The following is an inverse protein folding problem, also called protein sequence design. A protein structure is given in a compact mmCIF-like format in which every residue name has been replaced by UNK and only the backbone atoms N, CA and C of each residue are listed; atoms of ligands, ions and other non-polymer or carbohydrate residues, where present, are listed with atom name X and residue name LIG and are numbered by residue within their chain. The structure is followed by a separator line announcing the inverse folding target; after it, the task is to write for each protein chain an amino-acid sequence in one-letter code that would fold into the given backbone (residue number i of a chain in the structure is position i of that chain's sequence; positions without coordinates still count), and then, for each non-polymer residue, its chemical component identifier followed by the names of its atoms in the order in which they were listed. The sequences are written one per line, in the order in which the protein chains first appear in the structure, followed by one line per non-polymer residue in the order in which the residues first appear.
data_IF_670137357728
#
_entry.id   IF_670137357728
#
_cell.length_a   1.000
_cell.length_b   1.000
_cell.length_c   1.000
_cell.angle_alpha   90.00
_cell.angle_beta   90.00
_cell.angle_gamma   90.00
#
_symmetry.space_group_name_H-M   'P 1'
#
loop_
_entity.id
_entity.type
_entity.pdbx_description
1 polymer ?
#
# COMPACT_ATOMS: atom_id res chain seq x y z
N UNK A 1 -4.60 -73.15 -65.50
CA UNK A 1 -3.30 -73.34 -64.44
C UNK A 1 -3.41 -72.66 -63.42
N UNK A 2 -4.42 -72.73 -62.09
CA UNK A 2 -4.05 -73.89 -61.15
C UNK A 2 -3.55 -72.90 -60.16
N UNK A 3 -3.76 -72.66 -59.12
CA UNK A 3 -3.83 -72.83 -57.55
C UNK A 3 -2.48 -72.06 -57.18
N UNK A 4 -2.83 -71.25 -55.86
CA UNK A 4 -2.82 -72.00 -54.69
C UNK A 4 -2.67 -70.48 -53.56
N UNK A 5 -3.58 -70.89 -52.19
CA UNK A 5 -3.80 -70.23 -51.29
C UNK A 5 -1.57 -70.09 -50.05
N UNK A 6 -1.95 -69.10 -49.30
CA UNK A 6 -0.59 -69.28 -48.61
C UNK A 6 -1.16 -68.18 -47.52
N UNK A 7 -2.02 -68.05 -46.40
CA UNK A 7 -1.15 -67.44 -45.14
C UNK A 7 0.25 -67.85 -44.52
N UNK A 8 0.80 -67.18 -43.93
CA UNK A 8 0.84 -67.20 -42.11
C UNK A 8 0.68 -66.19 -41.57
N UNK A 9 -0.32 -66.22 -40.14
CA UNK A 9 1.03 -66.57 -39.08
C UNK A 9 0.50 -65.30 -38.36
N UNK A 10 -0.20 -65.01 -37.21
CA UNK A 10 -0.29 -64.49 -36.25
C UNK A 10 1.04 -64.33 -35.74
N UNK A 11 1.88 -63.45 -35.66
CA UNK A 11 2.79 -63.36 -34.18
C UNK A 11 2.41 -62.26 -33.37
N UNK A 12 1.47 -63.00 -32.51
CA UNK A 12 1.26 -61.84 -30.66
C UNK A 12 2.61 -61.51 -30.05
N UNK A 13 3.04 -59.89 -30.29
CA UNK A 13 3.75 -59.20 -29.51
C UNK A 13 3.16 -59.14 -28.48
N UNK A 14 4.09 -59.71 -27.46
CA UNK A 14 3.70 -59.42 -26.08
C UNK A 14 3.80 -57.88 -25.93
N UNK A 15 2.54 -56.70 -25.71
CA UNK A 15 2.78 -55.52 -25.30
C UNK A 15 3.15 -55.94 -23.61
N UNK A 16 4.49 -55.78 -23.56
CA UNK A 16 5.30 -55.59 -22.40
C UNK A 16 4.61 -54.29 -21.87
N UNK A 17 4.11 -54.20 -20.68
CA UNK A 17 3.28 -53.17 -19.54
C UNK A 17 4.78 -52.36 -18.95
N UNK A 18 5.01 -50.96 -19.92
CA UNK A 18 5.62 -50.50 -19.97
C UNK A 18 4.85 -49.22 -18.59
N UNK A 19 5.33 -49.73 -17.67
CA UNK A 19 5.25 -48.78 -16.77
C UNK A 19 5.01 -46.96 -16.83
N UNK A 20 3.94 -46.33 -16.91
CA UNK A 20 4.01 -44.75 -17.07
C UNK A 20 4.65 -44.35 -16.09
N UNK A 21 5.88 -43.73 -16.59
CA UNK A 21 6.63 -43.10 -15.31
C UNK A 21 6.20 -41.55 -15.29
N UNK A 22 5.66 -41.67 -14.33
CA UNK A 22 4.73 -40.42 -13.47
C UNK A 22 5.70 -38.82 -14.06
N UNK A 23 4.83 -37.78 -14.39
CA UNK A 23 5.79 -36.56 -14.45
C UNK A 23 6.88 -36.67 -12.75
N UNK A 24 7.80 -36.18 -13.20
CA UNK A 24 9.04 -35.75 -11.94
C UNK A 24 8.52 -34.39 -11.16
N UNK A 25 7.51 -33.70 -12.06
CA UNK A 25 6.94 -32.63 -11.46
C UNK A 25 5.86 -32.92 -10.37
N UNK A 26 5.11 -33.80 -10.70
CA UNK A 26 4.13 -34.65 -9.85
C UNK A 26 4.26 -35.09 -9.09
N UNK A 27 5.29 -36.12 -9.50
CA UNK A 27 5.64 -37.07 -8.08
C UNK A 27 6.62 -36.35 -7.08
N UNK A 28 6.90 -34.49 -7.40
CA UNK A 28 7.52 -34.03 -6.53
C UNK A 28 6.53 -32.90 -5.66
N UNK A 29 5.41 -32.87 -6.45
CA UNK A 29 3.80 -32.08 -5.81
C UNK A 29 3.40 -32.73 -4.85
N UNK A 30 2.98 -34.22 -5.32
CA UNK A 30 2.50 -35.25 -4.25
C UNK A 30 3.45 -35.73 -3.50
N UNK A 31 5.10 -35.64 -3.29
CA UNK A 31 5.68 -35.44 -2.01
C UNK A 31 5.45 -34.78 -0.83
N UNK A 32 5.58 -33.66 -1.54
CA UNK A 32 5.21 -32.39 -0.90
C UNK A 32 4.07 -32.48 -0.03
N UNK A 33 2.98 -32.14 -0.90
CA UNK A 33 1.64 -32.53 -0.51
C UNK A 33 1.58 -33.58 1.24
N UNK A 34 2.22 -35.15 0.72
CA UNK A 34 1.98 -35.75 1.80
C UNK A 34 2.74 -35.74 3.07
N UNK A 35 4.12 -34.61 2.57
CA UNK A 35 4.71 -34.05 3.59
C UNK A 35 3.26 -33.01 4.49
N UNK A 36 3.07 -32.07 4.22
CA UNK A 36 2.15 -30.69 4.47
C UNK A 36 1.08 -31.71 5.63
N UNK A 37 0.64 -32.65 4.69
CA UNK A 37 -0.46 -33.16 5.63
C UNK A 37 -0.14 -34.16 6.36
N UNK A 38 0.95 -34.65 6.75
CA UNK A 38 1.45 -35.48 7.74
C UNK A 38 1.87 -34.23 8.88
N UNK A 39 2.58 -33.11 8.54
CA UNK A 39 2.64 -31.75 9.34
C UNK A 39 1.17 -31.29 9.86
N UNK A 40 0.09 -31.66 8.74
CA UNK A 40 -1.38 -31.18 9.82
C UNK A 40 -2.06 -32.05 10.78
N UNK A 41 -1.42 -33.40 10.35
CA UNK A 41 -2.51 -34.21 11.23
C UNK A 41 -2.22 -35.28 12.20
N UNK A 42 -1.10 -34.66 12.81
CA UNK A 42 0.01 -35.76 13.74
C UNK A 42 0.38 -35.43 15.11
N UNK A 43 1.14 -36.15 15.85
CA UNK A 43 1.38 -35.87 17.37
C UNK A 43 2.97 -35.46 17.28
N UNK A 44 3.42 -35.64 16.19
CA UNK A 44 5.02 -35.40 16.04
C UNK A 44 5.33 -34.43 14.82
N UNK A 45 4.73 -33.04 15.48
CA UNK A 45 4.49 -31.77 14.75
C UNK A 45 5.75 -31.12 14.58
N UNK A 46 6.53 -31.52 15.14
CA UNK A 46 8.08 -30.94 15.36
C UNK A 46 9.28 -31.43 13.74
N UNK A 47 8.86 -32.87 13.74
CA UNK A 47 9.83 -33.71 12.70
C UNK A 47 9.71 -33.31 11.57
N UNK A 48 8.09 -33.29 11.03
CA UNK A 48 7.51 -33.14 10.12
C UNK A 48 7.79 -31.72 9.28
N UNK A 49 7.69 -30.85 10.49
CA UNK A 49 8.22 -29.47 10.06
C UNK A 49 9.14 -29.31 10.02
N UNK A 50 10.41 -30.10 10.53
CA UNK A 50 11.76 -29.64 9.71
C UNK A 50 12.11 -30.47 8.57
N UNK A 51 11.89 -31.53 8.36
CA UNK A 51 11.78 -32.17 7.18
C UNK A 51 11.28 -31.11 6.01
N UNK A 52 10.34 -30.27 6.02
CA UNK A 52 9.28 -29.80 5.28
C UNK A 52 10.18 -28.69 4.81
N UNK A 53 10.25 -27.56 6.19
CA UNK A 53 11.90 -26.98 5.75
C UNK A 53 12.93 -26.88 5.39
N UNK A 54 13.20 -28.63 5.41
CA UNK A 54 14.47 -28.94 4.61
C UNK A 54 14.30 -29.27 3.18
N UNK A 55 13.13 -29.71 3.12
CA UNK A 55 12.63 -29.77 1.79
C UNK A 55 12.34 -28.74 0.91
N UNK A 56 12.15 -27.35 1.33
CA UNK A 56 11.50 -26.25 0.04
C UNK A 56 13.28 -25.74 0.41
N UNK A 57 13.90 -25.95 1.41
CA UNK A 57 15.54 -25.21 1.54
C UNK A 57 16.29 -25.70 -0.23
N UNK A 58 15.99 -27.06 0.01
CA UNK A 58 16.49 -27.86 -1.09
C UNK A 58 15.95 -27.70 -2.59
N UNK A 59 14.71 -27.44 -2.15
CA UNK A 59 14.28 -27.17 -3.39
C UNK A 59 14.31 -25.59 -4.37
N UNK A 60 14.53 -24.51 -3.08
CA UNK A 60 14.94 -23.40 -3.34
C UNK A 60 16.49 -22.91 -3.97
N UNK A 61 17.64 -24.24 -3.31
CA UNK A 61 19.20 -24.19 -3.49
C UNK A 61 18.96 -24.36 -4.80
N UNK A 62 17.85 -25.52 -5.22
CA UNK A 62 17.84 -26.27 -6.50
C UNK A 62 17.07 -25.20 -7.83
N UNK A 63 16.33 -24.63 -7.62
CA UNK A 63 15.80 -23.36 -8.31
C UNK A 63 16.36 -22.19 -9.02
N UNK A 64 17.27 -21.68 -7.02
CA UNK A 64 18.36 -20.73 -8.03
C UNK A 64 19.55 -21.46 -8.71
N UNK A 65 20.22 -22.49 -8.14
CA UNK A 65 21.21 -23.09 -9.44
C UNK A 65 20.57 -22.99 -11.18
N UNK A 66 19.15 -22.78 -11.35
CA UNK A 66 18.68 -23.10 -12.46
C UNK A 66 17.96 -21.92 -12.87
N UNK A 67 17.71 -20.61 -12.37
CA UNK A 67 17.31 -19.12 -12.72
C UNK A 67 18.42 -18.36 -12.57
N UNK A 68 19.37 -18.72 -11.40
CA UNK A 68 21.13 -18.36 -11.89
C UNK A 68 21.84 -18.52 -13.08
N UNK A 69 21.44 -19.62 -13.69
CA UNK A 69 22.12 -19.46 -15.24
C UNK A 69 21.61 -18.32 -16.35
N UNK A 70 20.37 -17.86 -15.82
CA UNK A 70 20.14 -16.77 -16.71
C UNK A 70 20.87 -15.59 -16.70
N UNK A 71 21.42 -15.45 -17.84
CA UNK A 71 22.63 -13.74 -17.98
C UNK A 71 21.50 -12.56 -17.46
N UNK A 72 22.65 -11.90 -16.44
CA UNK A 72 22.00 -10.50 -15.12
C UNK A 72 21.45 -9.55 -16.38
N UNK A 73 21.81 -9.37 -18.09
CA UNK A 73 21.26 -8.48 -18.97
C UNK A 73 19.33 -9.37 -19.14
N UNK A 74 19.73 -10.32 -19.12
CA UNK A 74 18.24 -10.96 -19.20
C UNK A 74 17.56 -10.42 -18.04
N UNK A 75 17.84 -11.01 -16.92
CA UNK A 75 17.09 -10.22 -15.93
C UNK A 75 16.44 -9.21 -15.86
N UNK A 76 17.81 -8.24 -16.35
CA UNK A 76 17.06 -6.74 -16.31
C UNK A 76 16.36 -6.36 -17.16
N UNK A 77 15.86 -7.29 -18.31
CA UNK A 77 15.03 -7.10 -19.19
C UNK A 77 13.84 -7.80 -18.67
N UNK A 78 13.64 -9.14 -18.26
CA UNK A 78 12.98 -9.76 -17.36
C UNK A 78 12.15 -8.79 -16.53
N UNK A 79 12.96 -8.28 -16.02
CA UNK A 79 11.98 -7.09 -14.51
C UNK A 79 12.38 -5.96 -14.76
N UNK A 80 12.34 -4.97 -15.94
CA UNK A 80 12.30 -4.30 -16.04
C UNK A 80 11.32 -3.57 -17.48
N UNK A 81 11.67 -4.56 -18.47
CA UNK A 81 11.20 -4.16 -19.87
C UNK A 81 9.59 -5.82 -20.01
N UNK A 82 10.15 -6.75 -19.40
CA UNK A 82 9.23 -7.99 -19.82
C UNK A 82 8.09 -7.96 -18.98
N UNK A 83 8.36 -8.08 -17.60
CA UNK A 83 7.86 -8.11 -16.45
C UNK A 83 6.77 -7.01 -16.09
N UNK A 84 5.37 -7.21 -16.52
CA UNK A 84 4.44 -6.18 -15.96
C UNK A 84 4.78 -6.05 -14.38
N UNK A 85 4.65 -4.56 -13.28
CA UNK A 85 5.09 -4.79 -12.25
C UNK A 85 3.97 -5.33 -11.39
N UNK A 86 2.58 -6.06 -11.69
CA UNK A 86 1.74 -6.73 -11.06
C UNK A 86 2.14 -8.29 -11.49
N UNK A 87 2.66 -8.84 -12.05
CA UNK A 87 3.08 -9.73 -12.16
C UNK A 87 4.27 -9.67 -11.41
N UNK A 88 5.30 -8.80 -11.41
CA UNK A 88 6.59 -8.88 -10.58
C UNK A 88 5.59 -8.84 -9.06
N UNK A 89 4.73 -8.51 -8.86
CA UNK A 89 4.20 -8.48 -7.23
C UNK A 89 3.89 -10.06 -7.32
N UNK A 90 2.55 -10.23 -7.97
CA UNK A 90 2.95 -11.83 -7.96
C UNK A 90 3.74 -12.99 -7.84
N UNK A 91 4.74 -12.46 -8.62
CA UNK A 91 6.23 -13.45 -8.68
C UNK A 91 7.29 -13.25 -7.55
N UNK A 92 7.22 -11.61 -6.78
CA UNK A 92 8.05 -12.00 -5.98
C UNK A 92 6.97 -12.46 -4.62
N UNK A 93 6.08 -12.38 -4.32
CA UNK A 93 4.96 -12.49 -3.33
C UNK A 93 5.94 -14.61 -3.06
N UNK A 94 5.91 -15.23 -4.39
CA UNK A 94 5.60 -16.47 -4.65
C UNK A 94 7.34 -16.79 -5.03
N UNK A 95 8.53 -16.38 -4.80
CA UNK A 95 9.82 -16.76 -5.39
C UNK A 95 10.99 -16.10 -4.42
N UNK A 96 11.54 -16.09 -3.46
CA UNK A 96 12.56 -15.56 -3.10
C UNK A 96 13.98 -15.45 -3.80
N UNK A 97 13.93 -16.11 -4.65
CA UNK A 97 15.14 -15.52 -5.74
C UNK A 97 14.51 -14.80 -6.55
N UNK A 98 13.51 -14.31 -7.36
CA UNK A 98 13.31 -13.48 -7.68
C UNK A 98 13.14 -11.83 -6.90
N UNK A 99 13.03 -12.29 -5.44
CA UNK A 99 12.38 -10.97 -4.48
C UNK A 99 14.22 -10.22 -4.48
N UNK A 100 15.15 -11.48 -4.12
CA UNK A 100 16.19 -11.31 -4.21
C UNK A 100 16.74 -10.29 -5.33
N UNK A 101 16.79 -10.64 -6.66
CA UNK A 101 17.03 -10.74 -7.67
C UNK A 101 16.77 -9.35 -8.04
N UNK A 102 15.62 -9.32 -7.72
CA UNK A 102 14.85 -7.43 -7.83
C UNK A 102 15.67 -6.44 -6.81
N UNK A 103 15.75 -7.22 -5.85
CA UNK A 103 16.50 -6.35 -4.70
C UNK A 103 17.88 -5.78 -5.46
N UNK A 104 18.73 -6.69 -5.73
CA UNK A 104 20.37 -6.67 -6.43
C UNK A 104 20.26 -5.79 -7.62
N UNK A 105 19.05 -5.67 -8.50
CA UNK A 105 19.13 -5.00 -9.53
C UNK A 105 18.42 -3.22 -9.04
N UNK A 106 18.31 -3.07 -7.53
CA UNK A 106 17.90 -1.53 -6.91
C UNK A 106 16.58 -1.67 -7.25
N UNK A 107 15.01 -2.76 -7.54
CA UNK A 107 13.99 -2.65 -7.79
C UNK A 107 13.27 -2.66 -6.20
N UNK A 108 13.04 -1.16 -5.59
CA UNK A 108 12.17 -1.23 -5.01
C UNK A 108 10.64 -2.40 -5.37
N UNK A 109 10.16 -3.42 -4.36
CA UNK A 109 8.73 -3.71 -4.80
C UNK A 109 7.97 -3.12 -3.37
N UNK A 110 6.97 -2.34 -3.69
CA UNK A 110 5.79 -2.35 -2.70
C UNK A 110 5.39 -3.39 -2.12
N UNK A 111 5.69 -4.10 -1.73
CA UNK A 111 4.70 -5.35 -1.32
C UNK A 111 3.91 -4.77 -0.32
N UNK A 112 4.02 -3.77 0.26
CA UNK A 112 2.48 -3.36 1.07
C UNK A 112 1.62 -2.17 0.13
N UNK A 113 0.31 -3.39 -0.37
CA UNK A 113 -0.12 -2.82 -1.06
C UNK A 113 -1.27 -2.79 -0.15
N UNK A 114 -1.52 -1.72 0.32
CA UNK A 114 -3.05 -1.39 0.89
C UNK A 114 -3.86 -1.00 0.08
N UNK A 115 -4.99 -1.09 0.71
CA UNK A 115 -6.56 -0.35 -0.13
C UNK A 115 -6.66 0.31 -0.89
N UNK A 116 -5.44 1.49 -1.12
CA UNK A 116 -5.81 3.03 -1.87
C UNK A 116 -5.13 2.51 -3.11
N UNK A 117 -3.91 2.00 -2.26
CA UNK A 117 -2.96 1.55 -3.83
C UNK A 117 -3.62 0.53 -4.69
N UNK A 118 -4.21 -0.31 -4.00
CA UNK A 118 -5.41 -1.24 -5.12
C UNK A 118 -5.92 -0.78 -6.34
N UNK A 119 -6.44 0.18 -5.74
CA UNK A 119 -7.29 1.28 -6.06
C UNK A 119 -6.90 2.36 -7.54
N UNK A 120 -5.66 2.81 -6.96
CA UNK A 120 -4.56 3.66 -7.51
C UNK A 120 -4.55 2.60 -9.09
N UNK A 121 -3.90 1.61 -9.05
CA UNK A 121 -2.95 0.72 -9.68
C UNK A 121 -4.73 -0.13 -10.85
N UNK A 122 -5.71 0.37 -10.33
CA UNK A 122 -6.92 -0.18 -11.31
C UNK A 122 -7.55 1.35 -11.96
N UNK A 123 -7.11 2.14 -11.15
CA UNK A 123 -7.84 3.30 -11.58
C UNK A 123 -6.61 3.78 -13.00
N UNK A 124 -5.48 3.57 -12.92
CA UNK A 124 -4.16 3.90 -13.84
C UNK A 124 -4.27 2.49 -15.01
N UNK A 125 -5.51 1.57 -15.22
CA UNK A 125 -5.27 0.60 -15.85
C UNK A 125 -4.33 -0.58 -15.90
N UNK A 126 -3.56 -0.71 -14.37
CA UNK A 126 -2.10 -1.43 -14.55
C UNK A 126 -2.35 -2.42 -12.86
N UNK A 127 -3.88 -2.62 -12.86
CA UNK A 127 -4.30 -4.08 -12.18
C UNK A 127 -4.35 -4.56 -13.14
N UNK A 128 -3.45 -6.16 -13.02
CA UNK A 128 -3.87 -7.28 -13.91
C UNK A 128 -5.03 -8.55 -12.89
N UNK A 129 -5.68 -8.80 -14.31
CA UNK A 129 -6.82 -9.50 -13.59
C UNK A 129 -5.90 -10.64 -13.94
N UNK A 130 -5.85 -11.98 -13.02
CA UNK A 130 -5.76 -13.04 -13.21
C UNK A 130 -6.57 -13.95 -13.49
N UNK A 131 -6.10 -15.33 -14.66
CA UNK A 131 -6.73 -16.32 -14.95
C UNK A 131 -7.11 -16.99 -14.05
N UNK A 132 -8.21 -18.18 -13.80
CA UNK A 132 -8.07 -19.07 -12.98
C UNK A 132 -7.11 -20.38 -12.66
N UNK A 133 -6.57 -20.08 -13.92
CA UNK A 133 -5.54 -21.04 -13.82
C UNK A 133 -4.48 -20.70 -12.89
N UNK A 134 -3.89 -19.21 -12.91
CA UNK A 134 -3.07 -18.46 -11.81
C UNK A 134 -3.47 -18.98 -10.71
N UNK A 135 -4.73 -18.76 -10.05
CA UNK A 135 -5.26 -18.79 -8.75
C UNK A 135 -5.01 -20.35 -8.68
N UNK A 136 -5.53 -21.54 -9.46
CA UNK A 136 -5.08 -23.07 -9.52
C UNK A 136 -3.43 -23.23 -9.17
N UNK A 137 -2.80 -22.41 -9.84
CA UNK A 137 -1.36 -22.58 -9.66
C UNK A 137 -0.68 -22.13 -8.27
N UNK A 138 -1.08 -21.12 -7.68
CA UNK A 138 -0.61 -20.23 -6.61
C UNK A 138 -1.41 -21.39 -5.27
N UNK A 139 -2.60 -21.55 -5.88
CA UNK A 139 -3.00 -23.20 -4.37
C UNK A 139 -2.10 -24.11 -4.62
N UNK A 140 -2.00 -24.49 -5.60
CA UNK A 140 -1.43 -25.78 -6.09
C UNK A 140 0.31 -25.76 -5.79
N UNK A 141 1.12 -24.29 -5.68
CA UNK A 141 2.77 -24.60 -5.29
C UNK A 141 2.65 -23.81 -4.13
N UNK A 142 2.02 -22.88 -3.81
CA UNK A 142 2.60 -21.86 -2.85
C UNK A 142 2.30 -22.36 -1.80
N UNK A 143 1.37 -23.70 -1.33
CA UNK A 143 0.77 -24.12 0.08
C UNK A 143 -0.04 -22.59 0.74
N UNK A 144 -1.24 -23.12 0.70
CA UNK A 144 -1.92 -22.14 1.42
C UNK A 144 -2.27 -22.51 2.67
N UNK A 145 -2.64 -21.06 3.71
CA UNK A 145 -2.92 -21.41 4.94
C UNK A 145 -4.30 -20.86 4.76
N UNK A 146 -4.99 -21.66 6.28
CA UNK A 146 -6.49 -21.55 6.09
C UNK A 146 -6.81 -19.84 6.54
N UNK A 147 -7.93 -19.52 6.58
CA UNK A 147 -8.50 -18.18 7.30
C UNK A 147 -7.76 -16.77 6.59
N UNK A 148 -7.51 -16.07 7.06
CA UNK A 148 -7.74 -14.36 7.27
C UNK A 148 -6.47 -13.81 7.87
N UNK A 149 -5.72 -13.31 7.90
CA UNK A 149 -4.55 -12.60 8.44
C UNK A 149 -5.02 -10.82 8.12
N UNK A 150 -5.63 -10.18 9.12
CA UNK A 150 -5.81 -8.64 8.76
C UNK A 150 -4.87 -7.81 9.52
N UNK A 151 -4.87 -6.82 8.75
CA UNK A 151 -3.77 -5.76 8.68
C UNK A 151 -3.15 -5.54 9.89
N UNK A 152 -1.53 -6.04 9.44
CA UNK A 152 -0.46 -5.95 10.76
C UNK A 152 -0.75 -5.89 11.98
N UNK A 153 0.00 -7.18 12.70
CA UNK A 153 0.56 -7.23 13.65
C UNK A 153 1.60 -8.72 13.54
N UNK A 154 3.05 -8.24 13.65
CA UNK A 154 4.04 -8.93 14.28
C UNK A 154 4.30 -10.39 14.50
N UNK A 155 4.06 -11.11 13.34
CA UNK A 155 4.55 -12.83 12.95
C UNK A 155 3.97 -13.13 11.58
N UNK A 156 4.49 -12.24 10.61
CA UNK A 156 4.61 -12.54 9.33
C UNK A 156 5.24 -13.41 8.81
N UNK A 157 5.12 -14.79 8.58
CA UNK A 157 6.20 -15.54 7.72
C UNK A 157 5.77 -15.25 6.43
N UNK A 158 6.98 -14.89 6.21
CA UNK A 158 6.95 -14.25 4.88
C UNK A 158 7.56 -15.45 3.47
N UNK A 159 6.73 -15.10 2.49
CA UNK A 159 6.51 -16.09 1.44
C UNK A 159 5.05 -16.95 1.50
N UNK A 160 4.30 -16.78 2.48
CA UNK A 160 2.76 -17.31 2.35
C UNK A 160 1.71 -16.60 1.97
N UNK A 161 1.16 -17.72 1.06
CA UNK A 161 -0.69 -16.92 0.99
C UNK A 161 -1.44 -17.53 1.53
N UNK A 162 -2.58 -16.75 2.22
CA UNK A 162 -3.71 -17.40 2.78
C UNK A 162 -4.66 -17.03 2.11
N UNK A 163 -5.77 -18.28 2.59
CA UNK A 163 -7.38 -18.51 1.41
C UNK A 163 -7.98 -17.25 1.47
N UNK A 164 -7.83 -16.74 2.75
CA UNK A 164 -9.08 -15.43 2.89
C UNK A 164 -8.38 -14.07 2.09
N UNK A 165 -6.98 -14.07 1.54
CA UNK A 165 -6.34 -12.94 0.70
C UNK A 165 -6.67 -13.50 -0.81
N UNK A 166 -7.21 -14.80 -1.57
CA UNK A 166 -6.86 -15.17 -2.69
C UNK A 166 -8.85 -15.05 -2.86
N UNK A 167 -9.54 -15.12 -1.52
CA UNK A 167 -11.01 -14.91 -1.93
C UNK A 167 -11.13 -13.25 -2.02
N UNK A 168 -10.29 -12.70 -1.01
CA UNK A 168 -10.50 -10.50 -1.03
C UNK A 168 -10.01 -10.58 -2.65
N UNK A 169 -9.15 -11.39 -3.13
CA UNK A 169 -8.59 -10.65 -4.66
C UNK A 169 -9.21 -11.56 -5.53
N UNK A 170 -9.96 -12.44 -5.55
CA UNK A 170 -11.11 -13.00 -6.43
C UNK A 170 -12.34 -11.81 -6.56
N UNK A 171 -12.48 -11.71 -5.64
CA UNK A 171 -14.10 -10.51 -5.09
C UNK A 171 -13.49 -9.42 -5.86
N UNK A 172 -12.39 -8.49 -5.35
CA UNK A 172 -11.59 -7.19 -5.42
C UNK A 172 -11.96 -7.32 -7.93
N UNK A 173 -11.20 -8.55 -8.09
CA UNK A 173 -11.22 -8.25 -9.39
C UNK A 173 -12.40 -8.72 -9.99
N UNK A 174 -13.55 -8.91 -9.43
CA UNK A 174 -14.92 -9.21 -10.12
C UNK A 174 -15.17 -10.91 -10.45
N UNK A 175 -14.39 -11.45 -9.88
CA UNK A 175 -14.46 -12.79 -10.98
C UNK A 175 -15.37 -14.16 -9.68
N UNK A 176 -16.82 -13.67 -10.56
CA UNK A 176 -17.13 -14.64 -9.51
C UNK A 176 -17.00 -16.33 -9.81
N UNK A 177 -16.60 -16.59 -10.99
CA UNK A 177 -15.62 -17.96 -11.48
C UNK A 177 -14.75 -18.34 -10.78
N UNK A 178 -13.70 -17.68 -10.27
CA UNK A 178 -12.60 -17.73 -9.37
C UNK A 178 -13.10 -17.95 -7.64
N UNK A 179 -13.92 -16.81 -7.95
CA UNK A 179 -15.00 -17.21 -6.35
C UNK A 179 -15.43 -18.56 -6.25
N UNK A 180 -16.10 -18.87 -6.96
CA UNK A 180 -16.65 -20.31 -7.06
C UNK A 180 -15.90 -21.43 -7.05
N UNK A 181 -15.02 -21.22 -7.24
CA UNK A 181 -13.68 -22.62 -7.42
C UNK A 181 -13.12 -22.29 -5.76
N UNK A 182 -13.09 -20.96 -5.74
CA UNK A 182 -12.31 -21.09 -4.26
C UNK A 182 -13.28 -21.31 -3.16
N UNK A 183 -14.19 -21.34 -3.33
CA UNK A 183 -15.06 -21.36 -1.80
C UNK A 183 -15.76 -22.84 -1.93
N UNK A 184 -15.87 -23.24 -3.53
CA UNK A 184 -16.70 -24.81 -3.73
C UNK A 184 -15.59 -25.91 -3.99
N UNK A 185 -14.63 -25.66 -4.41
CA UNK A 185 -13.59 -26.77 -4.94
C UNK A 185 -12.50 -26.81 -3.53
N UNK A 186 -11.84 -25.69 -3.74
CA UNK A 186 -10.99 -25.67 -2.03
C UNK A 186 -11.10 -25.64 -0.67
N UNK A 187 -12.42 -24.50 -1.04
CA UNK A 187 -13.21 -25.02 0.87
C UNK A 187 -12.78 -23.80 1.50
N UNK A 188 -12.35 -22.56 -0.03
CA UNK A 188 -12.06 -21.22 1.59
C UNK A 188 -13.36 -20.99 2.12
N UNK A 189 -12.97 -20.17 2.93
CA UNK A 189 -13.74 -19.23 4.09
C UNK A 189 -14.03 -17.65 3.19
N UNK A 190 -15.28 -17.04 3.20
CA UNK A 190 -15.76 -15.58 3.35
C UNK A 190 -15.01 -15.35 4.38
N UNK A 191 -14.56 -13.75 4.56
CA UNK A 191 -14.21 -13.57 5.89
C UNK A 191 -14.77 -11.83 5.89
N UNK A 192 -14.20 -11.42 6.62
CA UNK A 192 -14.73 -9.58 7.33
C UNK A 192 -14.33 -8.97 6.64
N UNK A 193 -13.45 -8.87 5.73
CA UNK A 193 -12.91 -7.73 4.44
C UNK A 193 -13.49 -8.23 3.07
N UNK A 194 -14.67 -9.43 2.96
CA UNK A 194 -14.55 -9.49 1.66
C UNK A 194 -15.40 -8.82 1.16
N UNK A 195 -16.67 -8.22 1.61
CA UNK A 195 -17.71 -7.23 1.63
C UNK A 195 -17.11 -5.87 0.92
N UNK A 196 -15.98 -5.83 1.57
CA UNK A 196 -15.00 -4.31 0.89
C UNK A 196 -14.85 -4.56 -0.21
N UNK A 197 -13.53 -5.78 -0.23
CA UNK A 197 -13.37 -5.84 -1.68
C UNK A 197 -14.41 -6.35 -2.84
N UNK A 198 -15.79 -6.79 -2.77
CA UNK A 198 -16.43 -7.33 -3.41
C UNK A 198 -17.22 -5.84 -3.78
N UNK A 199 -17.73 -5.20 -3.18
CA UNK A 199 -17.94 -3.78 -3.08
C UNK A 199 -17.47 -2.45 -4.03
N UNK A 200 -15.86 -2.83 -3.56
CA UNK A 200 -14.94 -1.87 -4.74
C UNK A 200 -14.41 -2.34 -5.96
N UNK A 201 -15.12 -3.74 -6.33
CA UNK A 201 -14.57 -4.46 -7.08
C UNK A 201 -15.78 -3.85 -8.35
N UNK A 202 -17.07 -3.86 -8.28
CA UNK A 202 -18.21 -2.70 -8.64
C UNK A 202 -18.80 -3.98 -9.61
N UNK A 203 -18.30 -5.23 -9.60
CA UNK A 203 -19.42 -6.37 -9.79
C UNK A 203 -20.52 -6.62 -8.94
N UNK A 204 -22.05 -6.42 -9.51
CA UNK A 204 -22.84 -6.64 -8.67
C UNK A 204 -22.91 -8.22 -8.97
N UNK A 205 -22.78 -9.25 -9.70
CA UNK A 205 -22.81 -10.45 -9.62
C UNK A 205 -21.74 -11.00 -8.08
N UNK A 206 -20.68 -10.71 -7.76
CA UNK A 206 -20.03 -10.95 -7.10
C UNK A 206 -20.79 -10.69 -5.82
N UNK A 207 -21.59 -9.30 -5.97
CA UNK A 207 -21.82 -8.93 -4.97
C UNK A 207 -23.15 -9.94 -4.55
N UNK A 208 -24.06 -10.46 -5.11
CA UNK A 208 -25.11 -11.51 -5.69
C UNK A 208 -24.94 -12.85 -5.11
N UNK A 209 -23.58 -12.98 -5.57
CA UNK A 209 -22.77 -14.47 -5.02
C UNK A 209 -22.76 -14.63 -3.48
N UNK A 210 -21.82 -13.58 -3.41
CA UNK A 210 -21.69 -13.56 -2.11
C UNK A 210 -22.71 -14.09 -1.39
N UNK A 211 -23.73 -12.76 -1.26
CA UNK A 211 -24.51 -13.09 -0.55
C UNK A 211 -25.76 -14.35 -0.36
N UNK A 212 -25.49 -14.80 -1.40
CA UNK A 212 -26.07 -16.23 -1.63
C UNK A 212 -25.30 -17.13 -0.98
N UNK A 213 -24.28 -17.31 -1.14
CA UNK A 213 -23.39 -17.84 -0.07
C UNK A 213 -23.70 -17.63 1.40
N UNK A 214 -24.57 -16.96 2.32
CA UNK A 214 -24.71 -16.34 3.40
C UNK A 214 -24.46 -15.37 4.10
N UNK A 215 -23.18 -14.83 3.10
CA UNK A 215 -22.11 -13.42 3.70
C UNK A 215 -23.21 -12.20 4.20
N UNK A 216 -23.10 -11.40 4.71
CA UNK A 216 -23.43 -10.79 6.58
C UNK A 216 -23.03 -9.20 5.38
N UNK A 217 -23.24 -8.21 4.98
CA UNK A 217 -22.50 -7.01 4.43
C UNK A 217 -22.51 -5.90 5.44
N UNK A 218 -21.11 -5.62 5.68
CA UNK A 218 -21.18 -4.41 7.12
C UNK A 218 -21.16 -3.21 6.48
N UNK A 219 -21.00 -2.28 6.86
CA UNK A 219 -20.54 -0.54 6.47
C UNK A 219 -19.34 -0.89 5.35
N UNK A 220 -18.23 -1.43 5.28
CA UNK A 220 -17.14 -1.98 4.94
C UNK A 220 -17.55 -1.95 3.43
N UNK A 221 -18.66 -2.74 2.77
CA UNK A 221 -19.33 -2.95 1.77
C UNK A 221 -19.57 -1.70 1.07
N UNK A 222 -20.30 -1.14 1.43
CA UNK A 222 -20.84 0.43 0.79
C UNK A 222 -19.52 1.44 1.26
N UNK A 223 -18.63 1.56 1.78
CA UNK A 223 -17.10 1.84 1.58
C UNK A 223 -16.58 1.34 0.67
N UNK A 224 -16.06 0.31 0.41
CA UNK A 224 -15.54 -0.30 -0.73
C UNK A 224 -16.31 0.35 -1.72
N UNK A 225 -17.41 -0.11 -2.10
CA UNK A 225 -17.99 0.34 -3.51
C UNK A 225 -18.17 2.00 -3.52
N UNK A 226 -18.03 2.69 -2.16
CA UNK A 226 -17.58 3.98 -2.67
C UNK A 226 -16.53 4.52 -2.63
N UNK A 227 -15.82 4.24 -2.48
CA UNK A 227 -13.88 4.23 -2.68
C UNK A 227 -13.58 4.02 -3.90
N UNK A 228 -14.29 2.79 -4.65
CA UNK A 228 -14.32 2.43 -5.85
C UNK A 228 -15.15 3.02 -6.92
N UNK A 229 -15.36 4.74 -6.43
CA UNK A 229 -16.86 4.80 -7.65
C UNK A 229 -17.56 3.64 -8.19
N UNK A 230 -17.84 2.67 -7.59
CA UNK A 230 -19.04 2.05 -7.88
C UNK A 230 -20.29 2.26 -7.53
N UNK A 231 -21.13 2.75 -8.30
CA UNK A 231 -22.46 3.25 -7.81
C UNK A 231 -23.34 2.42 -8.15
N UNK A 232 -23.47 1.36 -9.37
CA UNK A 232 -24.29 0.44 -9.28
C UNK A 232 -24.59 -0.62 -8.05
N UNK A 233 -23.24 -1.10 -7.64
CA UNK A 233 -22.44 -2.11 -6.50
C UNK A 233 -23.23 -1.47 -5.11
N UNK A 234 -22.97 -0.05 -5.29
CA UNK A 234 -23.64 1.12 -3.74
C UNK A 234 -25.20 1.07 -4.03
N UNK A 235 -25.85 0.89 -4.72
CA UNK A 235 -27.27 0.67 -5.38
C UNK A 235 -27.62 -0.82 -4.55
N UNK A 236 -27.11 -1.27 -5.42
CA UNK A 236 -27.02 -2.96 -5.02
C UNK A 236 -27.29 -3.05 -3.59
N UNK A 237 -26.50 -2.96 -2.94
CA UNK A 237 -26.11 -3.26 -1.53
C UNK A 237 -26.95 -2.10 -0.51
N UNK A 238 -27.66 -1.09 -1.37
CA UNK A 238 -28.34 -0.37 -0.26
C UNK A 238 -30.05 -0.63 -0.59
N UNK A 239 -30.51 -1.29 -1.99
CA UNK A 239 -31.22 -1.91 -2.35
C UNK A 239 -31.75 -3.62 -1.19
N UNK A 240 -30.74 -3.98 -0.47
CA UNK A 240 -31.11 -5.23 -0.18
C UNK A 240 -32.23 -4.97 1.12
N UNK A 241 -32.58 -5.96 1.94
CA UNK A 241 -33.36 -6.54 2.76
C UNK A 241 -32.88 -7.61 3.99
N UNK A 242 -32.30 -6.36 5.13
CA UNK A 242 -32.27 -4.94 5.28
C UNK A 242 -31.08 -4.35 4.67
N UNK A 243 -31.09 -3.02 4.08
CA UNK A 243 -30.50 -2.07 3.80
C UNK A 243 -28.95 -2.34 3.90
N UNK A 244 -27.81 -2.57 3.42
CA UNK A 244 -26.44 -2.50 3.95
C UNK A 244 -26.38 -0.86 4.86
N UNK A 245 -25.51 -1.55 5.73
CA UNK A 245 -25.61 0.14 6.78
C UNK A 245 -24.45 0.98 6.04
N UNK A 246 -24.25 2.20 6.26
CA UNK A 246 -23.59 2.86 5.70
C UNK A 246 -23.45 4.15 6.95
N UNK A 247 -21.78 4.85 6.70
CA UNK A 247 -22.24 6.03 7.50
C UNK A 247 -21.01 7.27 7.34
N UNK A 248 -20.80 7.98 8.09
CA UNK A 248 -19.81 9.35 7.17
C UNK A 248 -18.77 8.69 6.36
N UNK A 249 -18.05 7.66 6.49
CA UNK A 249 -16.50 7.21 6.45
C UNK A 249 -16.98 6.97 4.31
N UNK A 250 -18.08 6.36 4.24
CA UNK A 250 -19.10 5.96 2.75
C UNK A 250 -18.89 7.44 2.10
N UNK A 251 -19.31 9.02 2.57
CA UNK A 251 -18.92 9.66 1.89
C UNK A 251 -17.42 10.05 1.43
N UNK A 252 -16.83 9.92 3.21
CA UNK A 252 -15.21 10.26 2.98
C UNK A 252 -14.57 9.81 2.08
N UNK A 253 -14.54 8.32 1.50
CA UNK A 253 -13.64 7.68 1.10
C UNK A 253 -14.43 7.89 -0.66
N UNK A 254 -15.35 8.37 -0.84
CA UNK A 254 -16.08 8.28 -1.90
C UNK A 254 -15.47 9.77 -2.81
N UNK A 255 -15.38 10.70 -1.58
CA UNK A 255 -14.96 11.96 -1.34
C UNK A 255 -13.11 11.61 -1.96
N UNK A 256 -12.76 11.12 -0.96
CA UNK A 256 -10.82 10.91 -1.62
C UNK A 256 -10.69 10.62 -3.03
N UNK A 257 -12.18 9.49 -3.27
CA UNK A 257 -11.49 8.74 -4.74
C UNK A 257 -12.31 9.90 -6.36
N UNK A 258 -12.82 11.34 -5.48
CA UNK A 258 -13.32 11.95 -6.26
C UNK A 258 -14.90 11.52 -6.98
N UNK A 259 -15.21 10.87 -6.47
CA UNK A 259 -16.57 9.83 -6.85
C UNK A 259 -17.80 10.65 -7.21
N UNK A 260 -17.80 11.93 -7.58
CA UNK A 260 -18.58 12.69 -7.49
C UNK A 260 -20.13 12.19 -7.59
N UNK A 261 -20.69 11.36 -8.60
CA UNK A 261 -22.03 10.89 -8.82
C UNK A 261 -22.00 9.81 -7.49
N UNK A 262 -21.38 8.72 -6.98
CA UNK A 262 -21.84 8.37 -5.79
C UNK A 262 -22.42 9.68 -4.42
N UNK A 263 -20.97 10.55 -4.29
CA UNK A 263 -21.71 11.34 -3.40
C UNK A 263 -22.98 11.93 -3.37
N UNK A 264 -23.59 12.43 -4.91
CA UNK A 264 -24.62 13.42 -5.38
C UNK A 264 -25.63 11.87 -5.00
N UNK A 265 -25.65 10.76 -5.03
CA UNK A 265 -26.46 9.78 -4.76
C UNK A 265 -26.74 9.16 -3.88
N UNK A 266 -25.91 9.36 -3.08
CA UNK A 266 -25.64 9.35 -1.76
C UNK A 266 -26.04 9.81 -0.42
N UNK A 267 -26.39 11.26 -1.19
CA UNK A 267 -27.21 12.65 -0.78
C UNK A 267 -28.51 12.67 -0.78
N UNK A 268 -28.96 11.86 -2.38
CA UNK A 268 -30.53 12.02 -2.69
C UNK A 268 -31.15 11.22 -1.79
N UNK A 269 -30.65 10.38 -0.76
CA UNK A 269 -31.18 9.61 -0.01
C UNK A 269 -32.20 9.59 1.07
N UNK A 270 -33.05 8.78 1.61
CA UNK A 270 -33.81 8.92 2.56
C UNK A 270 -33.71 7.82 3.67
N UNK A 271 -33.02 8.32 5.34
CA UNK A 271 -32.36 8.99 4.90
C UNK A 271 -31.02 9.22 4.39
N UNK A 272 -30.57 10.36 4.79
CA UNK A 272 -29.16 10.44 3.00
C UNK A 272 -27.98 10.55 4.08
N UNK A 273 -27.41 10.17 3.20
CA UNK A 273 -25.49 9.16 4.12
C UNK A 273 -25.24 10.08 4.32
N UNK A 274 -24.72 10.12 6.25
CA UNK A 274 -24.05 11.57 6.95
C UNK A 274 -22.46 11.64 6.14
N UNK A 275 -22.34 12.78 6.48
CA UNK A 275 -21.15 13.24 5.78
C UNK A 275 -20.33 14.15 7.31
N UNK A 276 -19.07 14.41 7.07
CA UNK A 276 -18.35 15.25 7.90
C UNK A 276 -17.42 16.30 7.33
N UNK A 277 -16.52 16.99 8.01
CA UNK A 277 -15.32 17.73 7.80
C UNK A 277 -14.29 17.16 7.26
N UNK A 278 -14.69 15.39 7.44
CA UNK A 278 -13.27 14.24 6.93
C UNK A 278 -13.44 14.56 5.08
N UNK A 279 -15.04 14.74 4.87
CA UNK A 279 -15.39 14.57 3.70
C UNK A 279 -14.54 15.83 2.48
N UNK A 280 -14.60 16.64 3.25
CA UNK A 280 -13.79 17.93 2.72
C UNK A 280 -12.34 17.40 2.73
N UNK A 281 -12.29 17.42 3.63
CA UNK A 281 -10.77 16.89 3.82
C UNK A 281 -10.33 15.61 2.81
N UNK A 282 -10.74 14.71 2.32
CA UNK A 282 -9.71 13.96 1.86
C UNK A 282 -10.39 14.14 0.61
N UNK A 283 -11.34 15.28 -0.28
CA UNK A 283 -11.71 15.45 -1.37
C UNK A 283 -10.27 16.52 -1.88
N UNK A 284 -9.70 17.19 -0.89
CA UNK A 284 -8.59 17.86 -0.67
C UNK A 284 -7.33 17.42 -0.74
N UNK A 285 -7.28 16.06 -0.29
CA UNK A 285 -6.16 14.86 -0.40
C UNK A 285 -6.44 14.51 -1.41
N UNK A 286 -7.30 14.10 -2.25
CA UNK A 286 -7.14 13.47 -3.49
C UNK A 286 -7.15 14.65 -4.68
N UNK A 287 -6.87 15.76 -4.51
CA UNK A 287 -6.87 16.99 -5.54
C UNK A 287 -8.23 17.20 -6.22
N UNK A 288 -9.12 17.03 -5.52
CA UNK A 288 -10.80 16.45 -6.81
C UNK A 288 -11.14 18.17 -6.44
N UNK A 289 -11.07 19.34 -6.93
CA UNK A 289 -11.61 20.84 -6.53
C UNK A 289 -13.07 20.48 -6.96
N UNK A 290 -13.57 19.94 -8.23
CA UNK A 290 -15.11 19.71 -8.59
C UNK A 290 -15.71 19.17 -7.18
N UNK A 291 -15.33 18.16 -6.99
CA UNK A 291 -16.20 17.47 -5.69
C UNK A 291 -15.92 18.62 -4.83
N UNK A 292 -15.14 19.48 -4.16
CA UNK A 292 -14.97 20.25 -2.92
C UNK A 292 -16.00 21.74 -3.77
N UNK A 293 -15.87 22.25 -4.97
CA UNK A 293 -17.34 22.75 -5.62
C UNK A 293 -18.66 21.71 -5.61
N UNK A 294 -18.84 21.16 -5.43
CA UNK A 294 -20.42 20.06 -5.52
C UNK A 294 -20.77 20.38 -3.92
N UNK A 295 -19.76 19.64 -3.20
CA UNK A 295 -19.84 19.77 -1.49
C UNK A 295 -20.19 20.99 -0.70
N UNK A 296 -19.79 22.41 -1.46
CA UNK A 296 -20.25 23.58 -1.43
C UNK A 296 -21.01 24.42 -1.81
N UNK A 297 -21.61 23.77 -2.85
CA UNK A 297 -23.28 23.98 -2.93
C UNK A 297 -24.28 23.21 -3.03
N UNK A 298 -24.03 22.58 -1.76
CA UNK A 298 -25.10 21.09 -1.46
C UNK A 298 -25.97 22.35 0.35
N UNK A 299 -26.90 22.11 0.71
CA UNK A 299 -28.04 22.81 1.61
C UNK A 299 -28.18 20.99 2.49
N UNK A 300 -28.11 21.54 3.95
CA UNK A 300 -26.35 22.47 4.43
C UNK A 300 -25.39 21.85 3.61
N UNK A 301 -24.26 22.87 2.87
CA UNK A 301 -23.25 22.47 2.50
C UNK A 301 -22.12 21.45 3.92
N UNK A 302 -21.56 20.74 2.86
CA UNK A 302 -20.19 19.68 3.94
C UNK A 302 -19.59 20.64 5.29
N UNK A 303 -19.32 20.26 6.02
CA UNK A 303 -18.72 21.13 6.41
C UNK A 303 -17.02 21.13 6.26
N UNK A 304 -16.10 22.29 6.55
CA UNK A 304 -14.94 21.78 6.50
C UNK A 304 -13.81 22.35 8.01
N UNK A 305 -12.11 22.11 7.94
CA UNK A 305 -11.95 22.62 8.36
C UNK A 305 -10.29 23.06 8.14
N UNK A 306 -9.11 23.51 9.10
CA UNK A 306 -7.56 23.67 9.12
C UNK A 306 -7.18 22.19 7.77
N UNK A 307 -7.92 21.28 8.37
CA UNK A 307 -7.15 19.54 7.67
C UNK A 307 -7.56 19.85 6.24
N UNK A 308 -8.33 20.85 5.91
CA UNK A 308 -9.20 20.50 4.31
C UNK A 308 -7.86 21.81 3.70
N UNK A 309 -7.35 22.39 4.08
CA UNK A 309 -6.30 23.38 4.00
C UNK A 309 -5.15 22.40 3.83
N UNK A 310 -4.50 22.06 5.06
CA UNK A 310 -3.09 20.68 5.38
C UNK A 310 -2.98 20.02 4.33
N UNK A 311 -4.16 19.18 4.15
CA UNK A 311 -3.74 18.12 3.31
C UNK A 311 -3.87 18.24 1.86
N UNK A 312 -4.76 19.41 1.36
CA UNK A 312 -4.30 20.43 -0.24
C UNK A 312 -2.81 20.06 -0.42
N UNK A 313 -2.75 20.81 1.05
CA UNK A 313 -1.34 21.33 0.96
C UNK A 313 0.08 20.25 0.79
N UNK A 314 -0.31 19.02 1.76
CA UNK A 314 0.80 18.19 1.48
C UNK A 314 0.91 17.09 0.46
N UNK A 315 -0.57 17.06 -0.55
CA UNK A 315 -0.80 16.45 -1.59
C UNK A 315 0.07 17.29 -2.65
N UNK A 316 0.09 18.74 -2.70
CA UNK A 316 0.95 20.05 -3.46
C UNK A 316 -0.16 20.49 -4.28
N UNK A 317 -2.04 20.17 -4.05
CA UNK A 317 -3.08 20.64 -4.86
C UNK A 317 -3.04 21.83 -4.42
N UNK A 318 -2.60 22.81 -5.51
CA UNK A 318 -2.00 24.38 -5.64
C UNK A 318 -3.31 25.16 -5.62
N UNK A 319 -4.30 24.33 -7.07
CA UNK A 319 -5.21 24.68 -7.42
C UNK A 319 -6.64 24.46 -6.56
N UNK A 320 -5.99 23.49 -6.02
CA UNK A 320 -7.62 23.36 -4.55
C UNK A 320 -7.64 24.39 -3.57
N UNK A 321 -5.94 24.55 -3.23
CA UNK A 321 -5.74 25.44 -2.07
C UNK A 321 -6.68 26.86 -2.26
N UNK A 322 -5.80 27.61 -3.74
CA UNK A 322 -6.48 28.91 -3.98
C UNK A 322 -8.35 28.76 -4.31
N UNK A 323 -8.56 28.11 -4.64
CA UNK A 323 -10.01 27.86 -4.54
C UNK A 323 -10.86 27.79 -3.06
N UNK A 324 -10.16 27.00 -2.31
CA UNK A 324 -10.75 26.88 -0.85
C UNK A 324 -10.39 28.43 -0.04
N UNK A 325 -9.14 29.41 -0.88
CA UNK A 325 -9.03 31.17 -0.20
C UNK A 325 -10.43 31.55 -0.58
N UNK A 326 -10.53 31.55 -1.64
CA UNK A 326 -11.46 32.23 -2.66
C UNK A 326 -13.02 32.78 -1.98
N UNK A 327 -13.10 31.39 -0.61
CA UNK A 327 -14.55 31.45 -0.29
C UNK A 327 -14.89 32.33 0.72
N UNK A 328 -16.04 32.38 1.03
CA UNK A 328 -16.89 33.50 1.79
C UNK A 328 -17.47 32.38 2.68
N UNK A 329 -16.57 32.48 4.50
CA UNK A 329 -16.04 32.78 4.73
C UNK A 329 -14.91 31.77 4.06
N UNK A 330 -13.55 31.95 4.22
CA UNK A 330 -12.09 31.28 3.79
C UNK A 330 -12.31 30.00 4.57
N UNK A 331 -11.73 28.92 3.56
CA UNK A 331 -11.70 27.50 4.38
C UNK A 331 -10.35 28.21 5.67
N UNK A 332 -10.47 28.22 7.04
CA UNK A 332 -9.31 27.40 8.02
C UNK A 332 -8.03 27.13 7.34
N UNK A 333 -7.31 27.80 7.69
CA UNK A 333 -5.76 27.09 8.02
C UNK A 333 -5.41 27.46 9.26
N UNK A 334 -3.96 26.68 9.53
CA UNK A 334 -3.35 26.81 10.86
C UNK A 334 -1.59 26.45 10.39
N UNK A 335 -1.00 26.40 11.29
CA UNK A 335 0.76 26.42 11.71
C UNK A 335 1.00 25.30 10.64
N UNK A 336 0.20 23.83 10.75
CA UNK A 336 -0.04 22.61 10.40
C UNK A 336 0.43 22.67 8.78
N UNK A 337 -0.56 23.63 7.98
CA UNK A 337 -0.12 23.74 7.02
C UNK A 337 0.58 24.58 6.01
N UNK A 338 1.87 25.32 7.01
CA UNK A 338 3.10 25.85 6.79
C UNK A 338 3.80 24.47 6.23
N UNK A 339 3.74 24.31 8.00
CA UNK A 339 4.89 23.28 8.03
C UNK A 339 5.00 21.67 7.32
N UNK A 340 3.39 21.74 6.70
CA UNK A 340 3.58 20.50 5.17
C UNK A 340 3.51 21.12 4.20
N UNK A 341 3.67 22.11 3.85
CA UNK A 341 4.38 23.16 2.53
C UNK A 341 5.45 23.10 2.77
N UNK A 342 6.49 23.17 3.77
CA UNK A 342 8.13 23.53 4.00
C UNK A 342 8.36 22.44 4.08
N UNK A 343 7.88 20.96 4.51
CA UNK A 343 7.91 19.88 4.41
C UNK A 343 8.05 18.71 3.30
N UNK A 344 7.19 19.74 2.11
CA UNK A 344 7.22 18.99 1.04
C UNK A 344 8.05 19.38 -0.22
N UNK A 345 8.61 20.57 0.28
CA UNK A 345 10.32 21.15 -0.03
C UNK A 345 9.46 22.16 -1.43
N UNK A 346 8.32 22.76 -1.69
CA UNK A 346 7.32 23.48 -2.67
C UNK A 346 7.78 25.01 -2.15
N UNK A 347 8.79 25.51 -2.47
CA UNK A 347 8.94 26.85 -1.44
C UNK A 347 8.80 27.83 -2.60
N UNK A 348 7.74 27.45 -3.71
CA UNK A 348 6.70 28.69 -4.40
C UNK A 348 5.58 28.35 -3.82
N UNK A 349 5.36 27.63 -3.06
CA UNK A 349 3.68 27.10 -2.57
C UNK A 349 3.71 28.31 -1.36
N UNK A 350 4.68 27.69 -0.98
CA UNK A 350 5.15 28.34 0.30
C UNK A 350 5.16 29.92 0.67
N UNK A 351 5.71 30.19 -0.07
CA UNK A 351 5.99 31.72 -0.33
C UNK A 351 4.47 32.61 -0.57
N UNK A 352 3.77 31.70 -1.38
CA UNK A 352 2.33 32.39 -1.72
C UNK A 352 1.29 31.66 -0.23
N UNK A 353 1.63 31.28 -0.17
CA UNK A 353 0.97 31.05 1.25
C UNK A 353 1.29 31.71 2.53
N UNK A 354 2.33 32.29 2.44
CA UNK A 354 3.25 33.98 3.49
C UNK A 354 2.80 35.20 2.49
N UNK A 355 2.42 35.00 1.36
CA UNK A 355 1.80 36.34 1.17
C UNK A 355 0.45 36.54 0.53
N UNK A 356 -0.47 35.55 1.48
CA UNK A 356 -1.93 35.59 1.86
C UNK A 356 -2.13 37.08 3.26
N UNK A 357 -3.27 37.46 3.27
CA UNK A 357 -4.44 38.43 3.96
C UNK A 357 -5.20 37.64 4.83
N UNK A 358 -5.38 37.26 6.09
CA UNK A 358 -3.94 37.10 7.06
C UNK A 358 -2.77 35.99 6.94
N UNK A 359 -1.70 36.28 6.76
CA UNK A 359 -0.90 34.92 6.22
C UNK A 359 -0.64 33.97 7.08
N UNK A 360 -0.71 32.75 6.39
CA UNK A 360 -0.97 31.28 7.11
C UNK A 360 0.23 31.55 7.74
N UNK A 361 -0.27 30.93 8.99
CA UNK A 361 0.66 31.28 10.02
C UNK A 361 1.82 30.09 9.71
N UNK A 362 2.84 29.58 10.80
CA UNK A 362 3.91 29.06 11.12
C UNK A 362 4.21 29.05 12.35
N UNK A 363 5.34 28.25 12.51
CA UNK A 363 5.87 27.91 13.70
C UNK A 363 6.95 27.24 13.71
N UNK A 364 7.70 26.55 15.01
CA UNK A 364 8.83 25.93 14.88
C UNK A 364 8.91 24.89 13.54
N UNK A 365 7.49 23.76 13.50
CA UNK A 365 7.27 23.02 13.19
C UNK A 365 7.80 23.17 11.15
N UNK A 366 7.84 24.14 11.11
CA UNK A 366 8.09 24.61 9.79
C UNK A 366 9.36 24.38 9.04
N UNK A 367 10.71 25.25 9.91
CA UNK A 367 11.62 24.74 10.19
C UNK A 367 12.18 23.42 10.36
N UNK A 368 11.64 22.90 11.39
CA UNK A 368 12.18 21.20 11.65
C UNK A 368 11.29 20.69 10.21
N UNK A 369 10.37 20.44 9.67
CA UNK A 369 9.42 19.36 8.78
C UNK A 369 10.47 20.01 7.43
N UNK A 370 11.02 21.21 7.06
CA UNK A 370 12.27 21.31 5.96
C UNK A 370 13.31 20.80 6.30
N UNK A 371 13.88 21.23 7.16
CA UNK A 371 15.14 20.73 8.13
C UNK A 371 14.83 19.28 7.68
N UNK A 372 14.27 18.20 8.07
CA UNK A 372 14.10 16.62 7.89
C UNK A 372 13.75 16.01 7.01
N UNK A 373 13.41 16.70 6.19
CA UNK A 373 13.37 16.37 4.46
C UNK A 373 14.16 16.95 3.54
N UNK A 374 15.25 17.61 4.23
CA UNK A 374 16.20 18.01 3.13
C UNK A 374 16.00 19.30 2.38
N UNK A 375 14.76 19.92 2.75
CA UNK A 375 14.54 21.07 1.92
C UNK A 375 15.57 22.41 2.35
N UNK A 376 16.83 22.64 2.28
CA UNK A 376 17.22 23.62 2.09
C UNK A 376 16.85 25.25 1.74
N UNK A 377 16.42 24.86 0.64
CA UNK A 377 15.99 26.22 -0.16
C UNK A 377 14.70 27.27 0.84
N UNK A 378 13.93 26.18 1.28
CA UNK A 378 12.04 26.66 2.15
C UNK A 378 13.46 26.72 3.77
N UNK A 379 14.09 26.46 4.07
CA UNK A 379 15.10 26.85 5.08
C UNK A 379 15.25 28.31 4.91
N UNK A 380 16.29 28.25 4.29
CA UNK A 380 16.73 29.77 3.84
C UNK A 380 16.02 31.10 3.62
N UNK A 381 15.01 30.80 2.56
CA UNK A 381 13.78 31.66 2.67
C UNK A 381 13.08 31.51 3.94
N UNK A 382 12.35 30.93 4.41
CA UNK A 382 11.76 31.11 6.23
C UNK A 382 12.72 31.70 7.19
N UNK A 383 14.16 31.90 6.84
CA UNK A 383 15.01 32.14 8.30
C UNK A 383 15.32 33.96 7.72
N UNK A 384 15.24 34.15 5.97
CA UNK A 384 15.29 35.43 5.42
C UNK A 384 13.88 36.48 5.93
N UNK A 385 13.23 35.60 6.22
CA UNK A 385 11.46 36.70 6.76
C UNK A 385 12.04 37.23 8.12
N UNK A 386 11.13 38.44 8.20
CA UNK A 386 10.75 39.15 9.88
C UNK A 386 9.57 39.24 10.25
N UNK A 387 9.32 38.57 11.43
CA UNK A 387 10.65 37.53 12.51
C UNK A 387 10.63 36.13 11.14
N UNK A 388 11.95 36.24 11.90
CA UNK A 388 12.55 34.46 10.89
C UNK A 388 11.61 33.48 11.86
N UNK A 389 11.36 32.59 10.97
CA UNK A 389 10.82 31.09 11.41
C UNK A 389 11.25 30.43 12.76
N UNK A 390 10.91 30.16 13.37
CA UNK A 390 11.60 30.20 14.77
C UNK A 390 12.53 28.68 14.96
N UNK A 391 13.45 28.05 15.74
CA UNK A 391 14.16 27.07 15.58
C UNK A 391 13.38 26.17 16.65
N UNK A 392 13.31 24.52 16.38
CA UNK A 392 13.30 23.82 17.54
C UNK A 392 14.21 23.18 17.91
N UNK A 393 15.19 22.92 19.24
CA UNK A 393 15.58 22.45 19.71
C UNK A 393 16.11 21.10 19.23
N UNK A 394 15.40 20.06 18.42
CA UNK A 394 15.41 18.81 17.89
C UNK A 394 15.72 18.90 16.44
N UNK A 395 15.93 19.85 15.78
CA UNK A 395 15.54 20.03 14.36
C UNK A 395 16.88 19.85 13.45
N UNK A 396 18.27 19.80 14.40
CA UNK A 396 19.80 19.42 13.82
C UNK A 396 19.67 17.53 14.27
N UNK A 397 19.31 17.21 15.46
CA UNK A 397 18.83 15.31 15.50
C UNK A 397 18.11 14.67 14.45
N UNK A 398 16.77 15.55 13.84
CA UNK A 398 16.34 14.53 12.96
C UNK A 398 16.85 14.77 11.50
N UNK A 399 17.39 16.03 11.11
CA UNK A 399 18.06 16.12 9.86
C UNK A 399 19.20 15.50 9.85
N UNK A 400 19.98 15.28 10.96
CA UNK A 400 20.99 13.96 11.12
C UNK A 400 20.31 12.97 11.12
N UNK A 401 19.34 12.18 11.64
CA UNK A 401 18.19 10.91 11.78
C UNK A 401 18.22 10.61 10.12
N UNK A 402 17.74 11.74 9.26
CA UNK A 402 17.38 11.64 7.88
C UNK A 402 18.50 11.88 6.91
N UNK A 403 19.52 11.62 7.14
CA UNK A 403 20.77 11.83 6.22
C UNK A 403 21.22 13.12 5.76
N UNK A 404 20.78 14.33 6.16
CA UNK A 404 20.70 15.74 5.49
C UNK A 404 21.77 16.33 5.58
N UNK A 405 23.25 15.76 5.73
CA UNK A 405 24.42 16.94 5.95
C UNK A 405 24.39 18.11 5.37
N UNK A 406 24.05 18.12 3.79
CA UNK A 406 24.00 19.74 3.52
C UNK A 406 23.36 20.65 4.53
N UNK A 407 22.03 20.45 5.00
CA UNK A 407 21.26 21.25 6.26
C UNK A 407 21.63 21.17 7.35
N UNK A 408 22.57 20.07 7.56
CA UNK A 408 23.31 20.09 9.23
C UNK A 408 24.61 21.32 9.14
N UNK A 409 25.06 21.58 8.23
CA UNK A 409 26.37 22.51 7.80
C UNK A 409 25.43 24.16 8.02
N UNK A 410 25.06 23.94 6.77
CA UNK A 410 24.20 25.25 6.76
C UNK A 410 23.19 25.67 7.92
N UNK A 411 22.70 24.83 9.37
CA UNK A 411 21.96 25.51 10.27
C UNK A 411 22.75 25.51 11.36
N UNK A 412 24.19 24.92 11.34
CA UNK A 412 25.01 25.49 12.35
C UNK A 412 25.56 26.77 12.10
N UNK A 413 25.79 26.91 10.42
CA UNK A 413 26.52 28.55 10.36
C UNK A 413 25.34 29.85 10.09
N UNK A 414 24.23 29.61 10.97
CA UNK A 414 22.88 30.93 10.97
C UNK A 414 23.34 31.43 12.86
N UNK A 415 22.86 32.61 12.32
CA UNK A 415 23.22 33.50 13.35
C UNK A 415 21.93 33.75 14.31
N UNK A 416 21.43 33.61 15.57
CA UNK A 416 21.96 32.68 15.95
C UNK A 416 21.89 31.32 15.86
N UNK A 417 23.03 30.02 15.88
CA UNK A 417 22.99 28.73 15.23
C UNK A 417 22.05 28.26 16.18
N UNK A 418 21.08 27.51 15.09
CA UNK A 418 19.64 26.15 15.36
C UNK A 418 20.57 25.19 16.80
N UNK A 419 19.85 25.43 17.77
CA UNK A 419 19.96 24.61 19.15
C UNK A 419 20.20 23.44 18.53
N UNK A 420 21.41 22.46 19.24
CA UNK A 420 21.86 21.05 19.00
C UNK A 420 22.35 20.44 19.96
N UNK A 421 22.30 18.71 20.30
CA UNK A 421 22.64 18.53 20.78
C UNK A 421 23.48 17.44 20.02
N UNK A 422 24.84 17.63 20.32
CA UNK A 422 25.58 16.52 19.50
C UNK A 422 25.82 15.51 19.96
N UNK A 423 25.61 14.71 21.10
CA UNK A 423 25.10 13.87 21.78
C UNK A 423 23.90 12.98 20.79
N UNK A 424 22.63 13.61 20.74
CA UNK A 424 21.23 13.26 20.30
C UNK A 424 21.82 13.16 18.63
N UNK A 425 22.49 14.02 17.90
CA UNK A 425 22.48 13.99 16.37
C UNK A 425 23.27 13.16 16.42
N UNK A 426 24.58 12.35 16.70
CA UNK A 426 24.84 11.29 16.92
C UNK A 426 24.44 10.12 16.93
N UNK A 427 23.64 10.15 17.84
CA UNK A 427 23.21 8.75 18.54
C UNK A 427 21.98 8.56 17.18
N UNK A 428 21.40 9.48 16.37
CA UNK A 428 19.78 9.07 16.09
C UNK A 428 20.74 8.90 14.23
N UNK A 429 21.65 9.65 14.13
CA UNK A 429 22.61 9.33 12.61
C UNK A 429 23.52 8.11 12.76
N UNK A 430 23.62 7.39 14.03
CA UNK A 430 24.17 6.33 13.97
C UNK A 430 23.09 4.73 13.95
N UNK A 431 22.13 5.16 14.26
CA UNK A 431 20.63 4.12 14.66
C UNK A 431 20.42 4.10 12.95
N UNK A 432 20.16 4.95 12.56
CA UNK A 432 19.93 5.11 11.26
C UNK A 432 20.30 4.76 9.78
N UNK A 433 22.02 4.36 10.14
CA UNK A 433 23.38 3.99 9.07
C UNK A 433 23.80 4.98 8.25
N UNK A 434 23.66 6.38 9.10
CA UNK A 434 24.71 7.96 8.35
C UNK A 434 25.74 8.05 8.83
N UNK A 435 26.76 7.10 8.25
CA UNK A 435 27.76 7.29 8.97
C UNK A 435 28.70 8.84 8.53
N UNK A 436 28.64 8.92 7.09
CA UNK A 436 29.14 10.43 7.05
C UNK A 436 28.42 11.56 7.94
N UNK A 437 27.17 11.44 8.89
CA UNK A 437 27.18 12.49 9.68
C UNK A 437 28.05 12.00 10.91
N UNK A 438 27.87 10.80 11.07
CA UNK A 438 29.00 10.34 12.60
C UNK A 438 29.90 11.26 12.24
N UNK A 439 30.86 11.23 11.25
CA UNK A 439 32.05 10.98 10.96
C UNK A 439 32.30 12.17 10.88
N UNK A 440 31.39 13.43 10.60
CA UNK A 440 31.46 15.03 10.31
C UNK A 440 31.26 15.37 11.19
N UNK A 441 30.42 15.09 12.51
CA UNK A 441 30.04 15.08 14.06
C UNK A 441 31.36 15.20 14.85
N UNK A 442 31.86 14.06 14.76
CA UNK A 442 32.95 13.58 15.15
C UNK A 442 34.20 14.35 14.44
N UNK A 443 34.80 15.01 13.82
CA UNK A 443 35.52 15.77 12.84
C UNK A 443 35.31 17.24 13.67
N UNK A 444 33.87 17.58 14.48
CA UNK A 444 33.91 19.27 15.18
C UNK A 444 34.30 18.76 16.33
N UNK A 445 35.74 19.46 16.51
CA UNK A 445 35.85 19.48 18.09
C UNK A 445 35.31 20.71 18.68
N UNK A 446 34.99 20.33 19.80
CA UNK A 446 34.45 21.90 21.16
C UNK A 446 33.97 22.60 20.16
N UNK A 447 32.60 22.96 19.93
CA UNK A 447 31.84 23.79 20.09
C UNK A 447 31.05 22.88 20.95
N UNK A 448 31.36 23.66 22.60
CA UNK A 448 30.91 23.48 23.89
C UNK A 448 29.27 23.19 23.75
N UNK A 449 29.41 21.70 24.11
CA UNK A 449 27.88 21.07 24.50
C UNK A 449 27.43 22.55 25.52
N UNK A 450 25.99 22.98 25.43
CA UNK A 450 25.36 23.99 26.27
C UNK A 450 24.79 22.66 27.07
N UNK A 451 25.41 22.54 28.05
CA UNK A 451 24.97 21.44 29.20
C UNK A 451 23.58 21.61 29.63
N UNK A 452 22.96 20.14 29.61
CA UNK A 452 21.94 19.42 29.82
C UNK A 452 21.72 19.66 31.06
N UNK A 453 21.37 21.35 31.21
CA UNK A 453 21.69 21.72 33.11
C UNK A 453 20.95 23.08 33.24
N UNK A 454 20.43 23.30 32.15
CA UNK A 454 19.07 24.98 32.39
C UNK A 454 17.62 24.28 31.40
N UNK A 455 16.86 23.74 32.42
CA UNK A 455 15.30 23.45 32.68
C UNK A 455 14.98 24.70 33.13
N UNK A 456 15.23 25.88 32.37
CA UNK A 456 14.12 26.88 32.68
C UNK A 456 13.85 28.04 31.13
N UNK A 457 13.23 27.11 30.16
CA UNK A 457 12.10 28.09 29.22
C UNK A 457 10.99 28.16 29.91
N UNK A 458 10.96 29.40 30.60
CA UNK A 458 9.83 30.02 31.09
C UNK A 458 8.83 29.93 29.35
N UNK A 459 7.92 29.46 29.49
CA UNK A 459 6.56 29.94 28.36
C UNK A 459 6.77 31.27 28.39
N UNK A 460 7.13 32.14 27.35
CA UNK A 460 6.06 33.53 26.75
C UNK A 460 5.76 32.96 25.06
#
# INVERSE_FOLDING_TARGET
MTRGAGEPSTKRAKVDEADEEEDPLMRRKEELVRLLERARKGKDNARAKKELVTLCARLEAKNEKLLGRLLPELWQKIVHEYLHPNDLLALAMTCRFFREKQKDLGGKLETDVDRYRLLDLRKSGKVASHSLGWFQWVCDTMGTLPGYQGRFRDNIVGGVVWEGNLVNYAAFQGSVEILRWLIEEKGCELNEDTGWYAGSSGSVEVLEYVKLRGYEFTKAACDGAAMGGCLEALKFLRGLNPPCPWDEETCEVAARGGHLEVLKWARSQDPPCPWNDWTCAYAAHGGHLEVLKVLRSLNPPCPWNWRTCAWATKEGHFEVLKWLRDQDPPCPWDEVTCALAAGGGHLDFFKWLRSQDPPCPWNWRTCFDAAEKGHLDVLKWARSQDPPCPWYAGTCAYAAEEGQLEVLNWLRDQDPPCPWSRRECRKKASLSDHQHIVNWIDQREDESDVSDTDRSYEYF
#
